data_IF_148923861507
#
_entry.id   IF_148923861507
#
_cell.length_a   1.000
_cell.length_b   1.000
_cell.length_c   1.000
_cell.angle_alpha   90.00
_cell.angle_beta   90.00
_cell.angle_gamma   90.00
#
_symmetry.space_group_name_H-M   'P 1'
#
loop_
_entity.id
_entity.type
_entity.pdbx_description
1 polymer ?
#
# COMPACT_ATOMS: atom_id res chain seq x y z
N UNK A 1 16.87 3.08 2.94
CA UNK A 1 15.52 4.10 3.22
C UNK A 1 16.07 5.26 4.07
N UNK A 2 15.86 6.45 3.89
CA UNK A 2 15.99 7.92 4.50
C UNK A 2 15.50 7.37 6.24
N UNK A 3 17.08 7.65 7.05
CA UNK A 3 16.93 7.52 8.42
C UNK A 3 16.58 8.83 9.00
N UNK A 4 15.03 9.23 8.82
CA UNK A 4 14.79 10.68 9.19
C UNK A 4 13.20 9.90 10.02
N UNK A 5 13.32 10.45 11.64
CA UNK A 5 12.32 9.75 12.17
C UNK A 5 11.29 11.20 12.32
N UNK A 6 10.06 11.13 12.15
CA UNK A 6 9.41 12.34 12.41
C UNK A 6 9.03 11.42 13.94
N UNK A 7 8.71 13.35 14.58
CA UNK A 7 8.24 13.64 15.80
C UNK A 7 6.85 14.11 15.70
N UNK A 8 5.45 14.34 16.23
CA UNK A 8 4.32 14.93 15.94
C UNK A 8 4.78 16.42 16.96
N UNK A 9 4.43 17.55 16.30
CA UNK A 9 4.59 18.29 17.02
C UNK A 9 3.81 18.88 18.52
N UNK A 10 2.43 17.59 18.07
CA UNK A 10 1.37 17.45 19.58
C UNK A 10 2.41 16.85 20.48
N UNK A 11 3.60 16.16 20.27
CA UNK A 11 4.58 15.43 21.60
C UNK A 11 4.24 17.00 22.52
N UNK A 12 4.40 18.47 22.00
CA UNK A 12 4.81 19.10 23.34
C UNK A 12 3.45 19.73 24.11
N UNK A 13 2.19 19.49 23.60
CA UNK A 13 1.10 19.83 23.70
C UNK A 13 0.40 18.77 24.96
N UNK A 14 1.11 17.47 25.12
CA UNK A 14 0.19 16.25 25.71
C UNK A 14 0.71 16.87 27.01
N UNK A 15 -0.21 16.69 28.32
CA UNK A 15 -0.08 17.13 29.31
C UNK A 15 0.97 16.25 30.23
N UNK A 16 1.35 14.45 29.41
CA UNK A 16 2.04 14.15 30.25
C UNK A 16 3.39 14.30 30.21
N UNK A 17 3.81 15.22 28.72
CA UNK A 17 5.10 15.45 28.13
C UNK A 17 5.31 16.90 28.83
N UNK A 18 4.05 17.86 29.18
CA UNK A 18 4.29 19.20 29.60
C UNK A 18 4.16 19.42 30.83
N UNK A 19 3.43 18.54 31.89
CA UNK A 19 3.53 18.99 33.42
C UNK A 19 3.98 18.37 34.31
N UNK A 20 3.96 16.83 33.66
CA UNK A 20 5.05 15.56 34.66
C UNK A 20 6.48 15.13 34.31
N UNK A 21 6.81 15.66 32.94
CA UNK A 21 7.94 15.42 32.57
C UNK A 21 9.15 16.64 32.76
N UNK A 22 10.36 16.21 33.58
CA UNK A 22 11.31 16.84 33.56
C UNK A 22 11.67 17.31 32.72
N UNK A 23 12.65 18.50 32.26
CA UNK A 23 13.59 18.68 31.07
C UNK A 23 13.92 17.43 30.23
N UNK A 24 15.00 17.02 31.59
CA UNK A 24 15.85 15.97 31.43
C UNK A 24 14.73 14.43 30.44
N UNK A 25 14.13 14.31 30.93
CA UNK A 25 12.62 13.21 30.47
C UNK A 25 12.21 13.50 29.37
N UNK A 26 11.70 14.46 28.85
CA UNK A 26 11.54 15.29 27.67
C UNK A 26 12.28 15.31 26.43
N UNK A 27 13.91 15.75 26.97
CA UNK A 27 15.29 15.36 25.92
C UNK A 27 15.56 14.10 25.86
N UNK A 28 15.28 12.93 27.10
CA UNK A 28 15.34 11.15 27.21
C UNK A 28 14.62 10.50 26.24
N UNK A 29 13.49 10.79 26.24
CA UNK A 29 12.03 10.64 25.46
C UNK A 29 12.18 10.84 23.94
N UNK A 30 12.90 12.18 23.66
CA UNK A 30 13.11 12.49 21.98
C UNK A 30 14.44 11.33 21.86
N UNK A 31 15.09 11.72 22.52
CA UNK A 31 16.27 10.81 22.33
C UNK A 31 16.16 9.13 21.71
N UNK A 32 14.99 8.56 22.42
CA UNK A 32 14.56 7.24 22.47
C UNK A 32 13.50 6.81 21.25
N UNK A 33 12.96 8.05 20.79
CA UNK A 33 12.03 7.99 19.94
C UNK A 33 13.08 8.10 18.24
N UNK A 34 13.94 9.05 18.48
CA UNK A 34 14.94 9.73 17.13
C UNK A 34 16.53 9.04 17.15
N UNK A 35 16.71 8.13 17.84
CA UNK A 35 18.14 7.24 17.97
C UNK A 35 18.26 6.48 16.85
N UNK A 36 19.69 6.55 16.50
CA UNK A 36 19.78 5.44 15.00
C UNK A 36 19.32 4.19 14.98
N UNK A 37 19.64 3.48 16.25
CA UNK A 37 18.64 2.28 16.73
C UNK A 37 17.35 2.35 16.36
N UNK A 38 16.22 3.31 16.66
CA UNK A 38 15.16 2.97 16.60
C UNK A 38 15.07 2.71 15.17
N UNK A 39 13.40 1.38 15.45
CA UNK A 39 13.63 0.88 14.49
C UNK A 39 11.66 1.48 13.82
N UNK A 40 11.19 0.83 12.17
CA UNK A 40 10.07 1.06 12.57
C UNK A 40 9.07 0.49 13.18
N UNK A 41 8.91 -0.61 13.80
CA UNK A 41 7.76 -1.10 15.06
C UNK A 41 8.24 -0.84 16.74
N UNK A 42 9.42 -0.06 16.45
CA UNK A 42 9.32 1.16 17.88
C UNK A 42 10.12 -0.03 18.99
N UNK A 43 10.63 -1.41 18.42
CA UNK A 43 11.23 -2.19 19.39
C UNK A 43 12.84 -2.83 18.65
N UNK A 44 13.74 -1.90 19.48
CA UNK A 44 14.98 -1.99 18.67
C UNK A 44 15.85 -2.24 20.15
N UNK A 45 17.45 -2.86 19.88
CA UNK A 45 18.33 -3.28 20.70
C UNK A 45 19.12 -1.92 21.28
N UNK A 46 19.18 -1.81 22.44
CA UNK A 46 20.25 -0.67 22.74
C UNK A 46 20.45 -0.81 24.28
N UNK A 47 22.10 -1.03 24.71
CA UNK A 47 22.31 -0.74 26.03
C UNK A 47 22.21 0.36 26.90
N UNK A 48 21.84 0.45 28.23
CA UNK A 48 22.43 1.40 29.04
C UNK A 48 23.48 2.25 28.95
N UNK A 49 24.75 1.18 28.56
CA UNK A 49 25.99 1.75 27.92
C UNK A 49 25.98 2.73 27.08
N UNK A 50 25.39 2.49 25.77
CA UNK A 50 25.31 3.29 24.79
C UNK A 50 24.43 4.52 24.60
N UNK A 51 23.01 4.18 25.53
CA UNK A 51 22.68 5.57 25.76
C UNK A 51 23.15 6.76 26.75
N UNK A 52 23.73 6.27 27.73
CA UNK A 52 24.85 7.01 29.01
C UNK A 52 26.20 7.97 27.69
N UNK A 53 26.57 6.83 27.06
CA UNK A 53 27.58 7.67 26.20
C UNK A 53 26.85 8.57 25.03
N UNK A 54 26.17 8.65 24.29
CA UNK A 54 25.19 9.33 23.05
C UNK A 54 24.95 10.65 23.79
N UNK A 55 24.12 10.21 25.40
CA UNK A 55 23.65 11.34 26.08
C UNK A 55 24.25 12.38 26.72
N UNK A 56 26.08 11.78 26.86
CA UNK A 56 26.94 12.29 27.93
C UNK A 56 26.76 12.11 29.10
N UNK A 57 26.03 11.15 29.37
CA UNK A 57 25.40 11.08 31.16
C UNK A 57 26.25 10.05 31.54
N UNK A 58 26.33 9.75 32.94
CA UNK A 58 26.88 8.93 33.63
C UNK A 58 25.70 7.45 33.28
N UNK A 59 26.34 6.17 33.27
CA UNK A 59 25.53 4.93 33.31
C UNK A 59 24.57 5.06 34.61
N UNK A 60 24.93 5.12 35.96
CA UNK A 60 23.66 5.35 36.75
C UNK A 60 22.46 6.25 36.24
N UNK A 61 22.84 7.66 35.97
CA UNK A 61 22.13 8.38 35.28
C UNK A 61 21.43 8.14 34.15
N UNK A 62 21.84 7.21 33.31
CA UNK A 62 21.12 6.55 32.05
C UNK A 62 19.71 5.42 32.77
N UNK A 63 20.80 4.98 33.39
CA UNK A 63 19.64 3.83 34.21
C UNK A 63 18.25 3.89 35.19
N UNK A 64 18.81 5.48 35.61
CA UNK A 64 17.58 5.71 36.61
C UNK A 64 16.47 6.69 35.29
N UNK A 65 17.18 7.29 34.67
CA UNK A 65 16.29 7.54 33.40
C UNK A 65 15.34 6.40 32.92
N UNK A 66 15.91 5.54 32.76
CA UNK A 66 15.75 4.47 32.01
C UNK A 66 14.49 3.93 33.09
N UNK A 67 14.69 3.74 34.59
CA UNK A 67 13.51 2.99 35.28
C UNK A 67 12.59 3.69 35.50
N UNK A 68 13.04 4.94 35.17
CA UNK A 68 11.48 5.97 35.71
C UNK A 68 10.68 6.12 34.49
N UNK A 69 11.31 5.93 33.33
CA UNK A 69 10.12 5.52 32.11
C UNK A 69 9.27 4.43 32.17
N UNK A 70 10.11 3.27 32.64
CA UNK A 70 9.41 2.45 32.88
C UNK A 70 8.46 2.12 34.33
N UNK A 71 9.26 2.60 35.12
CA UNK A 71 8.21 2.42 36.52
C UNK A 71 6.84 3.68 36.74
N UNK A 72 7.18 4.69 36.10
CA UNK A 72 6.74 6.13 36.56
C UNK A 72 6.21 6.63 35.50
N UNK A 73 6.55 6.43 34.31
CA UNK A 73 5.72 7.15 33.28
C UNK A 73 5.05 6.04 32.28
N UNK A 74 5.48 4.94 32.88
CA UNK A 74 4.79 3.62 32.27
C UNK A 74 4.71 3.42 30.43
N UNK A 75 6.20 4.19 29.62
CA UNK A 75 6.14 4.33 28.39
C UNK A 75 6.67 3.52 27.58
N UNK A 76 7.90 2.66 28.25
CA UNK A 76 8.92 1.86 27.82
C UNK A 76 8.45 0.91 28.45
N UNK A 77 9.15 -0.83 27.70
CA UNK A 77 9.65 -1.63 28.44
C UNK A 77 10.94 -1.95 28.05
N UNK A 78 11.87 -2.45 29.04
CA UNK A 78 13.04 -3.50 28.85
C UNK A 78 13.30 -4.09 29.01
N UNK A 79 13.45 -5.31 28.24
CA UNK A 79 14.37 -6.68 28.43
C UNK A 79 15.63 -6.33 28.42
N UNK A 80 16.13 -6.65 30.02
CA UNK A 80 17.53 -6.81 30.36
C UNK A 80 18.76 -7.61 29.34
N UNK A 81 17.81 -9.17 29.43
CA UNK A 81 18.61 -10.29 28.61
C UNK A 81 19.14 -9.84 27.01
N UNK A 82 17.73 -9.53 26.38
CA UNK A 82 18.05 -9.33 25.06
C UNK A 82 18.57 -8.03 24.41
N UNK A 83 18.37 -7.58 25.79
CA UNK A 83 18.80 -5.45 25.08
C UNK A 83 17.86 -4.45 24.71
N UNK A 84 16.67 -5.31 24.58
CA UNK A 84 15.50 -4.64 23.88
C UNK A 84 15.06 -3.89 24.35
N UNK A 85 14.69 -2.77 23.92
CA UNK A 85 13.49 -1.52 24.20
C UNK A 85 11.96 -1.82 23.32
N UNK A 86 11.36 -1.23 23.77
CA UNK A 86 10.12 -1.30 23.24
C UNK A 86 9.40 -0.21 23.80
N UNK A 87 9.03 0.77 22.88
CA UNK A 87 7.96 1.86 23.21
C UNK A 87 6.48 1.86 22.94
N UNK A 88 5.80 1.41 24.35
CA UNK A 88 4.13 1.07 24.35
C UNK A 88 3.41 1.90 23.19
N UNK A 89 3.70 2.81 23.00
CA UNK A 89 2.50 3.70 22.41
C UNK A 89 2.86 4.04 20.70
N UNK A 90 4.30 3.18 20.53
CA UNK A 90 4.60 3.34 19.35
C UNK A 90 3.81 3.50 17.97
N UNK A 91 3.13 2.76 17.85
CA UNK A 91 2.04 2.05 16.79
C UNK A 91 0.59 2.69 16.74
N UNK A 92 0.81 3.68 17.89
CA UNK A 92 -0.57 4.11 17.53
C UNK A 92 0.23 5.84 16.80
N UNK A 93 1.26 5.99 16.99
CA UNK A 93 1.58 7.71 16.29
C UNK A 93 2.37 7.23 14.95
N UNK A 94 2.90 5.93 14.80
CA UNK A 94 4.14 5.91 13.54
C UNK A 94 3.41 4.86 12.34
N UNK A 95 2.50 3.85 13.05
CA UNK A 95 2.07 2.71 12.48
C UNK A 95 0.66 2.93 11.74
N UNK A 96 0.16 4.46 11.35
CA UNK A 96 -0.86 4.68 10.91
C UNK A 96 -1.00 4.58 9.57
N UNK A 97 -0.14 4.64 8.59
CA UNK A 97 0.07 4.75 7.70
C UNK A 97 0.77 3.15 7.08
N UNK A 98 0.25 2.77 6.38
CA UNK A 98 0.35 1.30 5.60
C UNK A 98 1.25 1.35 4.64
N UNK A 99 2.00 0.68 4.08
CA UNK A 99 2.10 0.02 2.62
C UNK A 99 3.29 -0.64 2.33
N UNK A 100 3.96 -1.11 0.88
CA UNK A 100 4.57 -2.33 1.01
C UNK A 100 5.80 -1.93 1.58
N UNK A 101 6.69 -0.48 1.32
CA UNK A 101 7.93 -0.27 1.70
C UNK A 101 8.42 -0.37 3.54
N UNK A 102 7.24 0.10 3.87
CA UNK A 102 6.70 0.20 5.42
C UNK A 102 6.61 -1.55 5.57
N UNK A 103 5.96 -2.31 5.36
CA UNK A 103 5.70 -3.56 5.60
C UNK A 103 7.51 -4.12 5.47
N UNK A 104 7.91 -4.13 4.35
CA UNK A 104 8.90 -4.91 3.70
C UNK A 104 10.18 -4.54 4.70
N UNK A 105 10.10 -3.29 5.46
CA UNK A 105 11.12 -3.02 6.36
C UNK A 105 10.97 -3.81 7.54
N UNK A 106 9.46 -3.61 8.14
CA UNK A 106 9.13 -4.31 9.39
C UNK A 106 9.49 -5.36 9.37
N UNK A 107 8.97 -6.28 8.16
CA UNK A 107 9.26 -8.05 8.09
C UNK A 107 10.95 -8.10 7.84
N UNK A 108 11.93 -7.19 7.52
CA UNK A 108 13.29 -7.37 7.76
C UNK A 108 13.61 -6.88 9.70
N UNK A 109 12.97 -5.96 9.72
CA UNK A 109 13.21 -5.52 11.24
C UNK A 109 13.10 -6.82 12.22
N UNK A 110 11.53 -7.54 12.28
CA UNK A 110 11.39 -8.43 13.11
C UNK A 110 12.41 -10.08 13.27
N UNK A 111 12.62 -10.54 12.19
CA UNK A 111 13.78 -11.18 11.91
C UNK A 111 15.37 -11.05 12.96
N UNK A 112 15.32 -9.44 13.11
CA UNK A 112 16.29 -9.47 13.86
C UNK A 112 15.77 -9.13 15.88
N UNK A 113 15.08 -8.98 15.86
CA UNK A 113 14.24 -8.75 17.41
C UNK A 113 14.39 -10.12 17.77
N UNK A 114 14.87 -10.34 19.18
CA UNK A 114 15.03 -11.48 19.81
C UNK A 114 13.43 -11.46 20.50
N UNK A 115 13.24 -10.75 21.14
CA UNK A 115 11.87 -11.00 22.12
C UNK A 115 10.11 -10.38 21.59
N UNK A 116 9.38 -11.66 21.11
CA UNK A 116 8.23 -11.20 20.15
C UNK A 116 7.51 -11.21 21.47
N UNK A 117 7.58 -10.64 22.50
CA UNK A 117 6.95 -10.35 23.68
C UNK A 117 6.52 -9.00 23.37
N UNK A 118 7.82 -8.26 23.17
CA UNK A 118 7.57 -6.83 23.07
C UNK A 118 6.62 -6.11 21.92
N UNK A 119 7.22 -6.93 20.96
CA UNK A 119 6.37 -6.79 19.50
C UNK A 119 5.02 -7.24 19.92
N UNK A 120 4.27 -8.13 20.59
CA UNK A 120 3.27 -8.27 20.61
C UNK A 120 2.23 -6.89 21.48
N UNK A 121 3.33 -6.37 22.67
CA UNK A 121 2.47 -5.28 23.14
C UNK A 121 2.59 -3.98 22.32
N UNK A 122 3.06 -3.81 21.22
CA UNK A 122 3.40 -2.68 20.26
C UNK A 122 1.88 -2.78 20.23
N UNK A 123 1.27 -4.35 19.18
CA UNK A 123 0.50 -4.87 18.22
C UNK A 123 -0.79 -4.31 19.30
N UNK A 124 -1.13 -4.56 20.35
CA UNK A 124 -1.96 -4.81 20.99
C UNK A 124 -2.44 -3.10 21.09
N UNK A 125 -1.46 -2.12 21.20
CA UNK A 125 -2.15 -1.27 21.11
C UNK A 125 -1.35 0.23 19.70
N UNK A 126 -1.59 -0.48 18.93
CA UNK A 126 -1.93 -0.19 16.92
C UNK A 126 -3.21 -0.37 16.68
N UNK A 127 -3.64 0.92 16.20
CA UNK A 127 -4.97 0.98 15.48
C UNK A 127 -5.28 0.74 14.39
N UNK A 128 -4.39 0.40 13.51
CA UNK A 128 -4.90 -0.21 12.54
C UNK A 128 -4.29 -1.42 12.29
N UNK A 129 -5.64 -2.09 12.29
CA UNK A 129 -5.91 -3.70 12.16
C UNK A 129 -5.22 -4.11 11.11
N UNK A 130 -5.21 -3.91 10.21
CA UNK A 130 -4.97 -4.81 8.77
C UNK A 130 -3.57 -5.10 8.77
N UNK A 131 -2.69 -4.02 9.17
CA UNK A 131 -0.79 -3.80 9.60
C UNK A 131 -0.99 -4.51 10.80
N UNK A 132 -1.81 -4.56 11.66
CA UNK A 132 -1.59 -5.61 12.88
C UNK A 132 -1.51 -7.08 12.73
N UNK A 133 -2.45 -7.59 11.62
CA UNK A 133 -2.94 -9.04 11.32
C UNK A 133 -1.39 -9.12 10.59
N UNK A 134 -1.39 -8.73 9.34
CA UNK A 134 0.37 -9.06 8.78
C UNK A 134 1.12 -9.21 9.40
N UNK A 135 1.53 -7.87 10.48
CA UNK A 135 2.57 -8.37 11.17
C UNK A 135 2.39 -9.48 12.23
N UNK A 136 1.71 -9.86 12.67
CA UNK A 136 1.16 -11.06 13.57
C UNK A 136 1.84 -12.11 13.20
N UNK A 137 1.16 -12.43 11.62
CA UNK A 137 1.86 -13.36 10.92
C UNK A 137 3.07 -13.50 10.51
N UNK A 138 3.68 -12.20 9.90
CA UNK A 138 5.10 -12.39 10.55
C UNK A 138 6.05 -12.66 11.51
N UNK A 139 5.39 -12.30 12.50
CA UNK A 139 6.45 -12.60 13.89
C UNK A 139 5.97 -13.94 14.36
N UNK A 140 4.98 -14.49 13.55
CA UNK A 140 4.85 -15.93 13.67
C UNK A 140 3.76 -16.32 15.38
N UNK A 141 2.84 -14.73 15.54
CA UNK A 141 2.32 -14.88 16.77
C UNK A 141 0.73 -15.77 16.28
N UNK A 142 0.54 -15.29 15.62
CA UNK A 142 -0.70 -16.36 15.09
C UNK A 142 -0.92 -17.66 15.20
N UNK A 143 -0.83 -18.63 16.19
CA UNK A 143 -1.03 -20.37 16.08
C UNK A 143 -2.94 -20.46 15.69
N UNK A 144 -2.74 -19.97 13.97
CA UNK A 144 -4.18 -20.51 13.48
C UNK A 144 -3.75 -21.84 12.76
N UNK A 145 -4.11 -23.11 13.34
CA UNK A 145 -4.01 -24.31 12.77
C UNK A 145 -4.96 -23.81 11.63
N UNK A 146 -4.63 -24.08 10.46
CA UNK A 146 -5.31 -24.64 9.19
C UNK A 146 -4.95 -25.57 9.22
N UNK A 147 -5.06 -27.41 9.73
CA UNK A 147 -4.63 -28.49 9.06
C UNK A 147 -4.19 -28.13 7.84
N UNK A 148 -3.19 -28.79 7.44
CA UNK A 148 -2.85 -29.97 6.55
C UNK A 148 -1.44 -30.89 7.14
N UNK A 149 -2.26 -31.97 7.09
CA UNK A 149 -1.18 -33.15 8.20
C UNK A 149 0.22 -33.03 7.02
N UNK A 150 1.42 -33.66 7.17
CA UNK A 150 2.82 -34.25 7.07
C UNK A 150 2.67 -34.80 5.87
N UNK A 151 3.62 -34.64 5.15
CA UNK A 151 5.01 -35.82 5.65
C UNK A 151 6.24 -35.18 4.96
N UNK A 152 7.08 -34.71 6.04
CA UNK A 152 8.86 -34.93 5.93
C UNK A 152 9.03 -36.57 5.19
N UNK A 153 9.72 -36.04 3.86
CA UNK A 153 10.67 -37.05 3.29
C UNK A 153 10.71 -36.97 1.55
N UNK A 154 11.27 -36.03 0.94
CA UNK A 154 11.55 -36.69 -0.35
C UNK A 154 11.96 -35.17 -0.87
N UNK A 155 13.19 -34.27 -0.18
CA UNK A 155 13.69 -32.87 -0.97
C UNK A 155 15.15 -33.19 -1.61
N UNK A 156 15.29 -34.43 -2.13
CA UNK A 156 16.62 -34.07 -3.18
C UNK A 156 16.13 -34.69 -4.74
N UNK A 157 15.04 -34.85 -5.27
CA UNK A 157 14.82 -35.05 -6.67
C UNK A 157 14.18 -34.21 -7.33
N UNK A 158 13.49 -33.03 -6.81
CA UNK A 158 12.20 -32.01 -7.34
C UNK A 158 12.88 -30.48 -7.60
N UNK A 159 14.66 -30.51 -8.06
CA UNK A 159 14.88 -29.36 -8.23
C UNK A 159 15.08 -29.59 -9.88
N UNK A 160 14.65 -30.66 -10.26
CA UNK A 160 14.73 -30.27 -12.08
C UNK A 160 13.38 -30.63 -12.50
N UNK A 161 11.90 -30.65 -11.99
CA UNK A 161 11.13 -30.64 -12.47
C UNK A 161 10.32 -28.90 -12.41
N UNK A 162 11.01 -27.91 -11.82
CA UNK A 162 10.55 -26.57 -11.83
C UNK A 162 10.77 -26.06 -13.07
N UNK A 163 10.35 -26.81 -14.13
CA UNK A 163 10.83 -25.94 -15.71
C UNK A 163 9.36 -25.97 -16.70
N UNK A 164 8.72 -27.01 -16.31
CA UNK A 164 7.18 -27.22 -17.08
C UNK A 164 5.97 -26.82 -16.78
N UNK A 165 6.10 -26.84 -15.02
CA UNK A 165 4.56 -26.55 -15.04
C UNK A 165 3.99 -25.32 -14.85
N UNK A 166 4.93 -23.98 -14.96
CA UNK A 166 4.58 -22.38 -14.63
C UNK A 166 3.17 -22.24 -15.66
N UNK A 167 2.80 -22.99 -16.48
CA UNK A 167 1.40 -23.27 -17.27
C UNK A 167 -0.09 -23.37 -16.10
N UNK A 168 -0.77 -22.80 -16.51
CA UNK A 168 -1.98 -23.34 -15.74
C UNK A 168 -2.10 -23.05 -14.01
N UNK A 169 -2.89 -22.25 -13.66
CA UNK A 169 -3.78 -21.66 -12.74
C UNK A 169 -3.83 -22.03 -11.09
N UNK A 170 -3.51 -21.02 -10.23
CA UNK A 170 -4.37 -20.50 -9.74
C UNK A 170 -4.45 -19.29 -9.05
N UNK A 171 -4.84 -18.01 -9.70
CA UNK A 171 -5.82 -17.01 -8.71
C UNK A 171 -5.39 -16.13 -7.36
N UNK A 172 -4.95 -15.35 -7.74
CA UNK A 172 -4.96 -14.19 -6.79
C UNK A 172 -6.06 -13.77 -6.97
N UNK A 173 -6.61 -13.22 -5.74
CA UNK A 173 -8.28 -12.70 -5.21
C UNK A 173 -7.33 -11.27 -5.97
N UNK A 174 -8.29 -10.93 -7.18
CA UNK A 174 -8.46 -9.91 -7.75
C UNK A 174 -9.91 -9.41 -7.84
N UNK A 175 -10.38 -8.57 -6.99
CA UNK A 175 -12.17 -8.20 -7.60
C UNK A 175 -11.73 -7.33 -8.54
N UNK A 176 -11.23 -7.91 -9.67
CA UNK A 176 -12.03 -7.35 -11.47
C UNK A 176 -13.47 -8.02 -11.96
N UNK A 177 -14.17 -7.04 -12.03
CA UNK A 177 -15.08 -8.11 -13.19
C UNK A 177 -14.61 -8.05 -14.54
N UNK A 178 -15.45 -8.75 -15.32
CA UNK A 178 -15.21 -9.40 -16.96
C UNK A 178 -15.04 -7.87 -17.59
N UNK A 179 -15.94 -7.34 -16.98
CA UNK A 179 -15.55 -5.63 -17.85
C UNK A 179 -14.19 -5.20 -18.23
N UNK A 180 -13.57 -4.71 -16.72
CA UNK A 180 -12.82 -4.52 -16.29
C UNK A 180 -11.23 -4.91 -17.39
N UNK A 181 -11.55 -6.68 -17.43
CA UNK A 181 -10.40 -7.40 -18.20
C UNK A 181 -10.80 -6.82 -19.79
N UNK A 182 -12.04 -6.53 -20.47
CA UNK A 182 -12.90 -6.45 -21.54
C UNK A 182 -12.41 -5.08 -22.10
N UNK A 183 -12.54 -4.26 -21.33
CA UNK A 183 -11.87 -2.96 -21.48
C UNK A 183 -10.37 -2.38 -21.74
N UNK A 184 -9.63 -3.40 -20.89
CA UNK A 184 -8.24 -3.80 -20.92
C UNK A 184 -8.05 -4.49 -22.40
N UNK A 185 -8.47 -5.18 -22.91
CA UNK A 185 -8.29 -5.93 -24.19
C UNK A 185 -8.51 -5.22 -25.45
N UNK A 186 -9.60 -4.81 -25.50
CA UNK A 186 -10.08 -3.67 -26.07
C UNK A 186 -9.44 -2.35 -26.55
N UNK A 187 -8.80 -1.64 -25.49
CA UNK A 187 -7.74 -1.00 -26.07
C UNK A 187 -6.14 -1.23 -26.16
N UNK A 188 -6.26 -2.62 -26.46
CA UNK A 188 -4.47 -2.75 -26.77
C UNK A 188 -4.93 -3.36 -28.33
N UNK A 189 -5.95 -4.02 -28.55
CA UNK A 189 -6.44 -4.46 -29.83
C UNK A 189 -6.75 -3.12 -31.06
N UNK A 190 -7.32 -2.15 -30.45
CA UNK A 190 -6.97 -0.88 -31.05
C UNK A 190 -5.63 -0.20 -31.12
N UNK A 191 -4.84 0.00 -30.34
CA UNK A 191 -3.38 0.31 -30.08
C UNK A 191 -2.90 -0.65 -31.44
N UNK A 192 -2.76 -1.79 -31.27
CA UNK A 192 -2.35 -3.17 -31.92
C UNK A 192 -2.73 -2.57 -33.35
N UNK A 193 -3.87 -2.31 -34.14
CA UNK A 193 -3.84 -1.76 -35.04
C UNK A 193 -3.63 -0.64 -35.85
N UNK A 194 -3.08 0.44 -35.01
CA UNK A 194 -2.66 1.40 -35.14
C UNK A 194 -1.00 1.28 -35.11
N UNK A 195 -0.55 0.33 -34.47
CA UNK A 195 0.76 0.09 -34.47
C UNK A 195 1.33 -1.16 -33.80
N UNK A 196 1.21 -1.92 -35.24
CA UNK A 196 1.69 -3.42 -35.00
C UNK A 196 3.07 -4.29 -34.05
N UNK A 197 4.11 -3.08 -33.70
CA UNK A 197 5.34 -3.55 -33.06
C UNK A 197 5.13 -2.87 -31.63
N UNK A 198 3.92 -2.86 -31.39
CA UNK A 198 3.49 -2.61 -29.72
C UNK A 198 3.82 -3.98 -28.98
N UNK A 199 4.68 -4.00 -27.90
CA UNK A 199 4.73 -4.96 -26.88
C UNK A 199 3.52 -5.53 -26.47
N UNK A 200 3.35 -6.84 -26.12
CA UNK A 200 1.70 -7.07 -25.06
C UNK A 200 2.28 -6.50 -24.03
N UNK A 201 1.23 -5.45 -23.61
CA UNK A 201 0.96 -5.35 -22.10
C UNK A 201 0.58 -6.06 -20.76
N UNK A 202 0.87 -6.12 -19.55
CA UNK A 202 0.71 -6.52 -18.30
C UNK A 202 -0.97 -6.35 -18.34
N UNK A 203 -1.79 -7.20 -18.75
CA UNK A 203 -3.27 -7.43 -18.85
C UNK A 203 -4.08 -7.30 -17.25
N UNK A 204 -3.27 -7.95 -16.23
CA UNK A 204 -3.49 -7.16 -15.26
C UNK A 204 -3.42 -6.34 -14.42
N UNK A 205 -2.18 -5.53 -14.49
CA UNK A 205 -1.84 -3.93 -15.08
C UNK A 205 -3.07 -3.18 -15.28
N UNK A 206 -3.50 -3.25 -16.81
CA UNK A 206 -4.89 -2.74 -17.67
C UNK A 206 -5.73 -2.77 -16.89
N UNK A 207 -6.48 -3.90 -16.83
CA UNK A 207 -7.32 -3.90 -15.92
C UNK A 207 -7.94 -3.42 -14.68
N UNK A 208 -6.73 -3.40 -13.55
CA UNK A 208 -6.20 -2.31 -12.62
C UNK A 208 -6.84 -1.22 -12.85
N UNK A 209 -6.37 -0.19 -14.07
CA UNK A 209 -6.50 0.87 -14.67
C UNK A 209 -7.76 0.93 -15.05
N UNK A 210 -8.15 -0.39 -15.55
CA UNK A 210 -9.85 0.19 -15.91
C UNK A 210 -11.06 0.09 -14.58
N UNK A 211 -10.25 -0.60 -13.21
CA UNK A 211 -11.31 -1.10 -12.54
C UNK A 211 -11.21 0.65 -11.64
N UNK A 212 -9.86 1.05 -11.91
CA UNK A 212 -9.82 2.74 -11.07
C UNK A 212 -10.36 3.43 -11.75
N UNK A 213 -10.59 3.48 -13.06
CA UNK A 213 -11.20 4.49 -13.60
C UNK A 213 -13.12 4.41 -13.07
N UNK A 214 -13.37 2.88 -13.32
CA UNK A 214 -14.89 2.54 -12.62
C UNK A 214 -15.41 2.89 -11.25
N UNK A 215 -14.09 2.25 -10.54
CA UNK A 215 -14.48 2.52 -9.18
C UNK A 215 -14.52 4.21 -8.45
N UNK A 216 -13.43 4.60 -8.67
CA UNK A 216 -12.55 5.82 -8.07
C UNK A 216 -13.01 6.73 -8.90
N UNK A 217 -12.92 6.77 -10.33
CA UNK A 217 -13.40 8.25 -11.02
C UNK A 217 -14.43 7.82 -11.49
N UNK A 218 -16.06 7.07 -10.85
CA UNK A 218 -16.77 6.97 -11.51
C UNK A 218 -17.23 7.17 -12.81
N UNK A 219 -16.36 6.25 -13.79
CA UNK A 219 -16.98 6.67 -15.20
C UNK A 219 -17.89 5.45 -15.80
N UNK A 220 -18.41 5.93 -16.55
CA UNK A 220 -19.50 4.60 -16.76
C UNK A 220 -18.76 3.76 -18.02
N UNK A 221 -18.79 2.58 -17.94
CA UNK A 221 -18.12 1.65 -18.89
C UNK A 221 -18.83 2.28 -20.39
N UNK A 222 -20.01 2.42 -20.76
CA UNK A 222 -20.01 3.60 -22.20
C UNK A 222 -19.45 4.28 -22.44
N UNK A 223 -18.88 5.19 -21.54
CA UNK A 223 -17.90 6.80 -21.50
C UNK A 223 -16.88 6.39 -22.12
N UNK A 224 -16.30 4.83 -21.52
CA UNK A 224 -14.59 4.65 -21.30
C UNK A 224 -14.57 4.01 -22.53
N UNK A 225 -15.23 3.52 -23.58
CA UNK A 225 -15.79 3.12 -24.56
C UNK A 225 -15.51 3.89 -25.82
N UNK A 226 -16.31 5.13 -25.93
CA UNK A 226 -16.59 5.86 -26.53
C UNK A 226 -15.13 6.81 -26.90
N UNK A 227 -14.75 6.77 -25.27
CA UNK A 227 -13.51 7.90 -25.79
C UNK A 227 -12.16 7.24 -25.76
N UNK A 228 -12.06 6.01 -25.81
CA UNK A 228 -11.26 4.67 -26.27
C UNK A 228 -11.14 4.80 -27.84
N UNK A 229 -12.56 4.43 -28.64
CA UNK A 229 -12.73 4.93 -30.24
C UNK A 229 -12.53 6.24 -31.06
N UNK A 230 -12.58 7.38 -29.74
CA UNK A 230 -12.16 8.81 -30.14
C UNK A 230 -10.60 8.88 -30.33
N UNK A 231 -10.27 8.38 -28.99
CA UNK A 231 -8.43 8.57 -29.01
C UNK A 231 -7.82 8.11 -29.77
N UNK A 232 -8.08 6.42 -30.21
CA UNK A 232 -7.31 5.59 -30.85
C UNK A 232 -7.77 5.94 -32.45
N UNK A 233 -8.99 6.88 -32.84
CA UNK A 233 -9.45 7.04 -34.30
C UNK A 233 -8.53 8.81 -34.68
N UNK A 234 -8.10 9.31 -33.48
CA UNK A 234 -7.83 10.59 -34.10
C UNK A 234 -5.94 10.64 -33.91
N UNK A 235 -5.34 11.55 -34.94
CA UNK A 235 -3.91 11.14 -35.12
C UNK A 235 -3.41 11.61 -34.18
N UNK A 236 -3.64 12.60 -33.47
CA UNK A 236 -3.13 13.19 -32.63
C UNK A 236 -3.08 12.66 -30.99
N UNK A 237 -3.94 11.92 -30.72
CA UNK A 237 -4.37 11.14 -29.71
C UNK A 237 -3.99 9.34 -29.49
N UNK A 238 -3.64 8.91 -30.71
CA UNK A 238 -3.37 7.55 -31.24
C UNK A 238 -1.71 7.56 -30.70
N UNK A 239 -1.07 8.92 -30.85
CA UNK A 239 0.49 8.39 -30.66
C UNK A 239 0.67 8.49 -29.13
N UNK A 240 -0.32 9.35 -28.34
CA UNK A 240 -0.49 9.81 -27.17
C UNK A 240 -0.74 9.08 -26.22
N UNK A 241 -1.98 7.73 -26.44
CA UNK A 241 -2.27 6.86 -25.46
C UNK A 241 -2.32 5.73 -26.20
N UNK A 242 -1.00 5.12 -25.33
CA UNK A 242 -0.23 3.76 -25.82
C UNK A 242 -0.52 2.84 -24.28
N UNK A 243 -1.38 3.29 -23.23
CA UNK A 243 -2.26 2.90 -22.14
C UNK A 243 -2.65 3.25 -21.61
N UNK A 244 -3.75 2.21 -20.79
CA UNK A 244 -4.91 2.78 -19.89
C UNK A 244 -4.80 3.57 -18.96
N UNK A 245 -3.00 3.66 -18.09
CA UNK A 245 -3.06 4.44 -17.65
C UNK A 245 -2.40 6.24 -17.86
N UNK A 246 -2.24 6.30 -18.88
CA UNK A 246 -1.96 7.79 -19.78
C UNK A 246 -3.76 8.01 -20.08
N UNK A 247 -4.30 6.70 -20.76
CA UNK A 247 -6.00 7.38 -21.04
C UNK A 247 -6.93 7.82 -19.93
N UNK A 248 -6.45 7.19 -18.94
CA UNK A 248 -7.10 7.65 -17.42
C UNK A 248 -6.59 9.44 -17.35
N UNK A 249 -5.35 9.60 -17.00
CA UNK A 249 -4.51 10.92 -16.67
C UNK A 249 -4.89 11.90 -17.91
N UNK A 250 -5.48 11.62 -19.19
CA UNK A 250 -6.25 12.44 -19.97
C UNK A 250 -7.62 12.43 -20.46
N UNK A 251 -8.43 11.72 -19.94
CA UNK A 251 -9.73 10.85 -19.90
C UNK A 251 -10.42 12.34 -20.22
N UNK A 252 -10.41 13.03 -18.85
CA UNK A 252 -10.82 14.93 -18.69
C UNK A 252 -10.73 15.34 -20.04
N UNK A 253 -10.05 15.68 -20.72
CA UNK A 253 -9.21 16.36 -21.41
C UNK A 253 -9.91 15.71 -23.04
N UNK A 254 -10.17 14.45 -23.20
CA UNK A 254 -10.45 14.22 -23.99
C UNK A 254 -11.97 14.15 -24.37
N UNK A 255 -12.29 13.93 -23.22
CA UNK A 255 -14.06 13.93 -23.16
C UNK A 255 -14.51 15.19 -23.63
N UNK A 256 -13.80 16.68 -23.39
CA UNK A 256 -13.79 17.96 -23.47
C UNK A 256 -13.74 18.25 -25.18
N UNK A 257 -12.61 17.78 -25.42
CA UNK A 257 -12.35 17.60 -27.33
C UNK A 257 -13.72 16.94 -27.87
N UNK A 258 -13.74 16.03 -26.91
CA UNK A 258 -14.64 14.96 -28.14
C UNK A 258 -16.11 15.20 -28.76
N UNK A 259 -16.53 15.94 -27.31
CA UNK A 259 -17.97 16.66 -27.14
C UNK A 259 -17.55 17.85 -27.77
N UNK A 260 -16.70 18.56 -28.12
CA UNK A 260 -16.17 19.99 -28.90
C UNK A 260 -16.72 19.83 -30.07
N UNK A 261 -15.76 18.49 -30.56
CA UNK A 261 -16.12 18.31 -32.39
C UNK A 261 -17.42 17.61 -32.47
N UNK A 262 -17.95 17.06 -31.76
CA UNK A 262 -19.62 16.82 -31.65
C UNK A 262 -20.08 17.79 -32.07
N UNK A 263 -20.32 19.24 -31.02
CA UNK A 263 -21.00 19.87 -30.94
C UNK A 263 -20.49 21.03 -32.77
N UNK A 264 -19.32 20.62 -32.57
CA UNK A 264 -18.89 21.55 -34.03
C UNK A 264 -19.19 21.00 -35.02
N UNK A 265 -19.37 19.34 -35.26
CA UNK A 265 -20.56 18.41 -36.50
C UNK A 265 -21.85 18.63 -36.61
N UNK A 266 -22.32 18.60 -35.42
CA UNK A 266 -23.82 19.24 -35.19
C UNK A 266 -24.10 20.30 -35.78
N UNK A 267 -23.81 21.15 -35.47
CA UNK A 267 -23.84 22.64 -36.01
C UNK A 267 -23.79 22.77 -37.75
N UNK A 268 -22.42 21.83 -38.45
CA UNK A 268 -22.54 21.94 -40.06
C UNK A 268 -23.67 20.46 -40.55
N UNK A 269 -24.60 20.04 -39.66
CA UNK A 269 -25.31 19.08 -40.76
C UNK A 269 -27.30 19.59 -39.97
N UNK A 270 -27.26 20.74 -39.57
CA UNK A 270 -28.89 21.24 -39.43
C UNK A 270 -29.32 21.54 -40.97
N UNK A 271 -29.20 20.69 -41.54
CA UNK A 271 -30.07 20.52 -43.33
C UNK A 271 -30.78 19.45 -43.23
N UNK A 272 -31.83 19.27 -42.50
CA UNK A 272 -33.01 18.00 -43.42
C UNK A 272 -33.51 16.61 -42.21
N UNK A 273 -34.64 17.48 -41.78
CA UNK A 273 -35.94 16.17 -41.78
C UNK A 273 -35.53 15.38 -40.73
N UNK A 274 -35.88 15.75 -39.26
CA UNK A 274 -37.49 14.58 -38.50
C UNK A 274 -37.53 13.02 -38.94
N UNK A 275 -37.57 12.70 -38.28
CA UNK A 275 -38.47 11.60 -37.75
C UNK A 275 -38.58 11.03 -36.22
N UNK A 276 -39.77 11.06 -35.37
CA UNK A 276 -39.81 10.26 -34.34
C UNK A 276 -39.82 8.90 -34.36
N UNK A 277 -38.97 8.17 -33.03
CA UNK A 277 -39.90 6.96 -32.31
C UNK A 277 -39.60 6.91 -31.10
N UNK A 278 -40.29 6.57 -30.32
CA UNK A 278 -40.54 6.41 -28.69
C UNK A 278 -40.67 4.00 -29.28
N UNK A 279 -40.54 3.76 -27.80
CA UNK A 279 -40.61 2.11 -27.91
C UNK A 279 -39.79 1.09 -28.15
N UNK A 280 -39.64 0.71 -27.69
CA UNK A 280 -40.33 -0.05 -26.41
C UNK A 280 -38.64 -1.24 -25.49
N UNK A 281 -39.02 -1.85 -24.54
CA UNK A 281 -38.51 -2.69 -23.53
C UNK A 281 -37.76 -3.96 -24.09
N UNK A 282 -36.68 -4.52 -24.33
CA UNK A 282 -35.64 -5.34 -24.47
C UNK A 282 -34.90 -5.55 -23.85
N UNK A 283 -34.13 -7.08 -23.55
CA UNK A 283 -33.57 -8.06 -22.36
C UNK A 283 -31.90 -7.53 -22.76
N UNK A 284 -31.69 -6.98 -21.72
CA UNK A 284 -30.04 -7.34 -21.36
C UNK A 284 -29.15 -8.34 -21.90
N UNK A 285 -28.61 -8.10 -22.83
CA UNK A 285 -27.58 -8.90 -23.39
C UNK A 285 -26.42 -8.33 -23.62
N UNK A 286 -25.33 -8.64 -22.26
CA UNK A 286 -24.05 -7.86 -22.29
C UNK A 286 -23.18 -8.65 -23.06
N UNK A 287 -23.15 -8.07 -24.58
CA UNK A 287 -22.10 -9.15 -24.98
C UNK A 287 -20.87 -8.22 -25.15
N UNK A 288 -19.71 -8.86 -24.91
CA UNK A 288 -18.74 -8.78 -25.14
C UNK A 288 -17.60 -9.64 -26.53
#
# INVERSE_FOLDING_TARGET
MAKYRHVQTSFWSDARVSEEMTPEDKYFYLYLMTNEHTNQIGVYQITRKQMAFELGYSIESAKALLDRFINHHDLVVYNEETRELCILNWGKYNLNKGGKPIEDCIKKELKSIKDLSLVKLVLERTENTSLVQKVSVYAGLDDTSHDTSTIRGQKEKEKEKEKEKEKEKKTSRHKFETCDTNGAKYLFEKIKGNNPKQKEPNFDNWANEFRLMRERDNREPQEIKDVIDWCQADPFWQGNILSPKKLREKFDQLTIQMKSKKGANNNAESGGSNTNRYSQKGEYDYGF
#
